data_IF_904577791141
#
_entry.id   IF_904577791141
#
_cell.length_a   1.000
_cell.length_b   1.000
_cell.length_c   1.000
_cell.angle_alpha   90.00
_cell.angle_beta   90.00
_cell.angle_gamma   90.00
#
_symmetry.space_group_name_H-M   'P 1'
#
loop_
_entity.id
_entity.type
_entity.pdbx_description
1 polymer ?
#
# COMPACT_ATOMS: atom_id res chain seq x y z
N UNK A 1 -6.02 -22.13 14.19
CA UNK A 1 -7.91 -21.54 13.76
C UNK A 1 -8.53 -22.77 12.61
N UNK A 2 -9.31 -23.09 13.15
CA UNK A 2 -10.83 -23.68 12.14
C UNK A 2 -11.15 -22.67 11.35
N UNK A 3 -11.14 -22.48 9.98
CA UNK A 3 -12.53 -22.09 8.89
C UNK A 3 -13.60 -22.76 9.58
N UNK A 4 -14.82 -22.07 9.64
CA UNK A 4 -15.98 -22.20 9.50
C UNK A 4 -16.51 -23.14 8.66
N UNK A 5 -17.46 -23.65 8.24
CA UNK A 5 -17.78 -24.71 7.02
C UNK A 5 -18.12 -23.86 6.05
N UNK A 6 -19.23 -22.79 6.50
CA UNK A 6 -19.99 -21.88 5.34
C UNK A 6 -19.13 -20.90 4.85
N UNK A 7 -17.84 -20.48 5.14
CA UNK A 7 -17.06 -19.59 4.62
C UNK A 7 -17.05 -19.29 2.96
N UNK A 8 -17.06 -18.18 2.69
CA UNK A 8 -17.34 -17.50 1.68
C UNK A 8 -15.49 -17.30 1.10
N UNK A 9 -14.95 -17.26 0.09
CA UNK A 9 -13.21 -17.15 -0.50
C UNK A 9 -14.27 -15.68 -1.31
N UNK A 10 -13.24 -14.52 -0.62
CA UNK A 10 -13.44 -12.91 -1.06
C UNK A 10 -12.49 -12.79 -2.19
N UNK A 11 -11.02 -13.37 -1.72
CA UNK A 11 -10.40 -12.91 -2.92
C UNK A 11 -8.88 -14.61 -3.19
N UNK A 12 -8.94 -14.24 -3.98
CA UNK A 12 -7.96 -15.66 -4.50
C UNK A 12 -6.55 -14.70 -5.50
N UNK A 13 -5.42 -15.20 -4.42
CA UNK A 13 -4.27 -14.71 -5.47
C UNK A 13 -3.26 -15.68 -5.29
N UNK A 14 -1.94 -15.88 -5.78
CA UNK A 14 -1.47 -17.43 -5.64
C UNK A 14 -0.21 -17.28 -4.57
N UNK A 15 -0.64 -15.79 -3.76
CA UNK A 15 0.59 -16.33 -2.50
C UNK A 15 -0.96 -16.26 -0.88
N UNK A 16 -1.59 -15.85 -1.67
CA UNK A 16 -3.15 -15.77 -0.38
C UNK A 16 -4.00 -16.27 -0.67
N UNK A 17 -4.95 -16.43 0.37
CA UNK A 17 -6.72 -16.83 0.01
C UNK A 17 -7.39 -15.92 1.26
N UNK A 18 -8.28 -14.71 1.28
CA UNK A 18 -9.03 -14.65 2.01
C UNK A 18 -10.24 -14.72 1.67
N UNK A 19 -10.81 -15.14 3.10
CA UNK A 19 -12.26 -15.92 3.67
C UNK A 19 -13.09 -14.72 4.19
N UNK A 20 -13.99 -14.98 3.85
CA UNK A 20 -15.38 -14.50 5.00
C UNK A 20 -15.41 -15.63 6.00
N UNK A 21 -15.50 -15.47 6.97
CA UNK A 21 -14.93 -16.44 8.21
C UNK A 21 -16.41 -16.17 9.08
N UNK A 22 -17.75 -15.67 9.05
CA UNK A 22 -18.70 -15.12 9.40
C UNK A 22 -18.64 -13.49 10.16
N UNK A 23 -18.01 -13.59 11.50
CA UNK A 23 -17.72 -12.63 12.37
C UNK A 23 -15.95 -12.25 12.15
N UNK A 24 -15.40 -12.70 11.48
CA UNK A 24 -13.94 -12.71 11.08
C UNK A 24 -13.81 -12.28 9.29
N UNK A 25 -12.43 -12.19 8.91
CA UNK A 25 -12.06 -11.87 7.74
C UNK A 25 -10.40 -12.96 8.13
N UNK A 26 -10.06 -13.77 7.21
CA UNK A 26 -8.90 -14.60 7.54
C UNK A 26 -8.37 -14.69 5.75
N UNK A 27 -7.09 -14.02 6.40
CA UNK A 27 -6.23 -14.00 5.50
C UNK A 27 -4.78 -15.17 5.75
N UNK A 28 -5.20 -16.07 4.71
CA UNK A 28 -3.99 -17.52 4.70
C UNK A 28 -3.09 -17.71 3.84
N UNK A 29 -2.13 -17.12 4.32
CA UNK A 29 -0.83 -17.04 3.14
C UNK A 29 -0.65 -18.39 2.79
N UNK A 30 -0.29 -18.77 1.71
CA UNK A 30 0.79 -19.35 0.88
C UNK A 30 1.95 -20.20 2.13
N UNK A 31 2.17 -21.26 1.57
CA UNK A 31 3.46 -21.87 2.53
C UNK A 31 4.37 -21.04 1.88
N UNK A 32 4.97 -20.86 1.32
CA UNK A 32 5.76 -20.36 0.61
C UNK A 32 6.27 -18.67 0.97
N UNK A 33 5.05 -17.83 1.75
CA UNK A 33 5.34 -16.62 2.39
C UNK A 33 6.48 -16.77 3.54
N UNK A 34 7.48 -15.99 3.70
CA UNK A 34 8.20 -16.01 5.21
C UNK A 34 7.46 -15.90 6.10
N UNK A 35 7.43 -16.49 7.30
CA UNK A 35 6.64 -16.14 8.74
C UNK A 35 6.56 -14.62 9.35
N UNK A 36 7.78 -14.53 8.56
CA UNK A 36 8.32 -12.93 9.42
C UNK A 36 7.81 -11.73 8.68
N UNK A 37 7.12 -11.93 7.38
CA UNK A 37 7.27 -10.98 6.78
C UNK A 37 5.20 -10.68 7.31
N UNK A 38 4.55 -11.83 7.57
CA UNK A 38 2.92 -11.75 8.29
C UNK A 38 3.10 -11.37 9.49
N UNK A 39 3.69 -11.84 10.33
CA UNK A 39 3.83 -11.63 11.62
C UNK A 39 4.19 -9.97 11.33
N UNK A 40 5.30 -9.17 10.85
CA UNK A 40 5.10 -7.65 10.22
C UNK A 40 3.80 -7.44 9.91
N UNK A 41 3.14 -8.49 8.93
CA UNK A 41 1.89 -7.36 8.56
C UNK A 41 1.06 -7.00 9.71
N UNK A 42 0.53 -8.23 10.51
CA UNK A 42 -0.19 -8.18 11.75
C UNK A 42 0.84 -6.65 12.74
N UNK A 43 1.69 -6.84 12.81
CA UNK A 43 2.66 -5.95 13.38
C UNK A 43 2.49 -4.54 13.11
N UNK A 44 1.96 -4.52 11.77
CA UNK A 44 1.48 -2.99 10.91
C UNK A 44 0.54 -2.82 11.61
N UNK A 45 -0.46 -3.76 11.38
CA UNK A 45 -1.43 -3.35 11.40
C UNK A 45 -2.29 -3.14 12.89
N UNK A 46 -1.47 -3.47 14.12
CA UNK A 46 -1.85 -3.31 15.08
C UNK A 46 -1.16 -1.73 16.17
N UNK A 47 0.15 -1.63 15.06
CA UNK A 47 0.75 -0.26 14.84
C UNK A 47 -0.13 1.10 14.50
N UNK A 48 -0.82 0.88 13.27
CA UNK A 48 -1.79 1.81 12.79
C UNK A 48 -2.94 1.66 13.69
N UNK A 49 -3.53 0.54 14.28
CA UNK A 49 -4.63 1.05 15.36
C UNK A 49 -3.97 1.37 16.17
N UNK A 50 -2.78 1.87 16.86
CA UNK A 50 -2.38 2.21 18.44
C UNK A 50 -2.06 3.63 18.44
N UNK A 51 -2.03 4.22 16.68
CA UNK A 51 -1.72 5.51 16.33
C UNK A 51 -3.30 6.10 16.15
N UNK A 52 -4.17 5.35 16.40
CA UNK A 52 -5.26 6.39 16.12
C UNK A 52 -5.98 5.70 14.71
N UNK A 53 -5.38 5.12 14.05
CA UNK A 53 -6.09 5.12 12.36
C UNK A 53 -7.47 4.14 12.51
N UNK A 54 -8.30 4.22 11.74
CA UNK A 54 -9.54 2.72 11.86
C UNK A 54 -9.29 1.89 10.92
N UNK A 55 -8.81 0.77 11.32
CA UNK A 55 -8.36 -0.65 11.21
C UNK A 55 -9.27 -1.87 11.23
N UNK A 56 -9.29 -2.72 10.80
CA UNK A 56 -10.05 -4.38 11.39
C UNK A 56 -8.85 -4.78 12.65
N UNK A 57 -10.19 -4.39 13.55
CA UNK A 57 -9.39 -5.62 14.88
C UNK A 57 -8.40 -6.56 14.60
N UNK A 58 -7.03 -7.08 14.99
CA UNK A 58 -6.70 -7.81 14.61
C UNK A 58 -7.30 -9.02 16.35
N UNK A 59 -7.68 -10.09 15.80
CA UNK A 59 -8.31 -11.21 16.70
C UNK A 59 -7.53 -12.36 17.01
N UNK A 60 -6.56 -12.67 15.99
CA UNK A 60 -5.41 -14.02 16.16
C UNK A 60 -4.50 -13.76 15.11
N UNK A 61 -3.49 -14.46 15.30
CA UNK A 61 -2.34 -15.33 14.26
C UNK A 61 -2.25 -16.44 14.53
N UNK A 62 -2.32 -17.43 13.82
CA UNK A 62 -2.51 -18.54 14.07
C UNK A 62 -2.48 -20.04 12.71
N UNK A 63 -1.89 -20.78 12.67
CA UNK A 63 -2.46 -21.53 11.46
C UNK A 63 -3.62 -22.27 11.04
N UNK A 64 -3.83 -22.18 9.54
CA UNK A 64 -5.20 -22.77 9.03
C UNK A 64 -3.99 -23.93 8.46
N UNK A 65 -4.48 -25.06 8.94
CA UNK A 65 -3.39 -26.38 8.28
C UNK A 65 -1.70 -25.98 8.64
N UNK A 66 -1.02 -25.89 7.65
CA UNK A 66 0.21 -25.72 7.59
C UNK A 66 0.60 -24.36 7.39
N UNK A 67 -0.75 -23.60 6.69
CA UNK A 67 -0.61 -22.42 6.36
C UNK A 67 -0.47 -21.21 7.63
N UNK A 68 0.09 -20.17 7.73
CA UNK A 68 0.13 -18.90 8.67
C UNK A 68 -1.27 -18.37 8.03
N UNK A 69 -1.89 -17.80 8.80
CA UNK A 69 -3.24 -16.67 8.52
C UNK A 69 -3.13 -15.84 9.73
N UNK A 70 -3.29 -14.49 9.37
CA UNK A 70 -4.32 -13.28 10.20
C UNK A 70 -5.79 -13.29 10.27
N UNK A 71 -6.41 -13.15 11.44
CA UNK A 71 -7.68 -13.29 11.76
C UNK A 71 -8.06 -11.40 12.31
N UNK A 72 -8.46 -10.78 11.36
CA UNK A 72 -9.25 -9.75 11.80
C UNK A 72 -11.04 -9.96 11.87
N UNK A 73 -11.35 -8.91 12.96
CA UNK A 73 -12.74 -8.74 13.02
C UNK A 73 -13.58 -8.39 11.41
N UNK A 74 -14.29 -8.86 11.18
CA UNK A 74 -15.37 -8.42 9.70
C UNK A 74 -15.68 -7.07 9.51
N UNK A 75 -15.69 -6.44 8.95
CA UNK A 75 -16.10 -5.07 8.73
C UNK A 75 -16.97 -5.01 7.46
N UNK A 76 -18.30 -4.27 7.73
CA UNK A 76 -19.19 -4.64 6.94
C UNK A 76 -18.93 -3.30 6.07
N UNK A 77 -19.17 -3.21 4.90
CA UNK A 77 -18.92 -2.17 3.45
C UNK A 77 -18.82 -2.44 2.73
N UNK A 78 -18.43 -1.37 2.04
CA UNK A 78 -17.46 -1.42 0.33
C UNK A 78 -16.48 -0.98 0.43
N UNK A 79 -15.56 -1.49 -0.31
CA UNK A 79 -14.42 -1.12 -1.26
C UNK A 79 -14.51 0.51 -1.90
N UNK A 80 -13.89 1.29 -1.31
CA UNK A 80 -13.92 2.96 -2.81
C UNK A 80 -14.13 1.91 -4.42
N UNK A 81 -13.16 1.01 -4.26
CA UNK A 81 -13.01 0.84 -5.50
C UNK A 81 -14.16 -0.06 -5.97
N UNK A 82 -15.04 -0.93 -5.43
CA UNK A 82 -16.61 -1.20 -5.79
C UNK A 82 -17.31 -0.30 -5.92
N UNK A 83 -17.27 1.41 -5.69
CA UNK A 83 -18.42 1.98 -5.39
C UNK A 83 -18.27 2.51 -6.40
N UNK A 84 -17.25 3.22 -6.97
CA UNK A 84 -16.35 3.60 -8.18
C UNK A 84 -17.13 2.64 -9.16
N UNK A 85 -16.58 1.57 -9.63
CA UNK A 85 -17.55 0.71 -10.51
C UNK A 85 -18.90 0.41 -9.92
N UNK A 86 -19.87 0.53 -9.50
CA UNK A 86 -21.35 0.35 -9.22
C UNK A 86 -21.63 1.86 -9.33
N UNK A 87 -20.73 3.01 -9.44
CA UNK A 87 -21.51 4.33 -9.34
C UNK A 87 -20.25 5.24 -9.75
N UNK A 88 -19.84 5.05 -11.69
CA UNK A 88 -18.94 5.91 -12.23
C UNK A 88 -19.53 7.41 -12.20
N UNK A 89 -20.45 7.74 -12.15
CA UNK A 89 -21.30 9.19 -11.77
C UNK A 89 -20.54 9.71 -11.06
N UNK A 90 -19.85 8.91 -9.65
CA UNK A 90 -19.77 9.83 -8.76
C UNK A 90 -17.87 9.23 -8.81
N UNK A 91 -17.13 9.12 -9.33
CA UNK A 91 -15.70 8.71 -9.04
C UNK A 91 -15.10 9.88 -8.63
N UNK A 92 -15.46 11.00 -9.00
CA UNK A 92 -14.95 12.17 -8.31
C UNK A 92 -15.27 12.44 -6.87
N UNK A 93 -16.21 11.90 -6.54
CA UNK A 93 -16.80 12.32 -4.69
C UNK A 93 -15.70 11.17 -4.15
N UNK A 94 -15.60 9.83 -4.36
CA UNK A 94 -15.57 8.84 -3.81
C UNK A 94 -13.65 8.95 -3.91
N UNK A 95 -13.03 9.73 -5.33
CA UNK A 95 -11.55 9.79 -5.27
C UNK A 95 -11.37 11.20 -4.22
N UNK A 96 -12.51 12.31 -4.22
CA UNK A 96 -11.58 13.26 -3.19
C UNK A 96 -11.91 12.44 -1.83
N UNK A 97 -13.07 11.87 -1.52
CA UNK A 97 -12.56 11.19 -0.21
C UNK A 97 -11.48 10.07 -0.06
N UNK A 98 -11.36 9.43 -0.70
CA UNK A 98 -10.03 8.41 -1.24
C UNK A 98 -8.49 8.97 -0.38
N UNK A 99 -8.31 10.34 -1.03
CA UNK A 99 -7.82 11.51 -1.29
C UNK A 99 -7.25 12.32 0.78
N UNK A 100 -8.95 12.43 0.69
CA UNK A 100 -9.30 13.03 2.39
C UNK A 100 -8.82 12.07 3.26
N UNK A 101 -8.77 10.69 3.21
CA UNK A 101 -8.34 9.32 4.05
C UNK A 101 -7.01 9.48 3.91
N UNK A 102 -6.22 9.64 2.63
CA UNK A 102 -4.88 9.47 2.77
C UNK A 102 -3.80 10.81 3.67
N UNK A 103 -4.73 11.37 3.66
CA UNK A 103 -3.91 12.93 4.12
C UNK A 103 -4.53 12.88 5.70
N UNK A 104 -5.99 12.15 6.08
CA UNK A 104 -5.88 11.75 7.11
C UNK A 104 -4.81 10.70 7.97
N UNK A 105 -4.53 9.49 7.32
CA UNK A 105 -3.05 8.54 7.48
C UNK A 105 -2.33 9.45 7.68
N UNK A 106 -2.13 10.26 6.80
CA UNK A 106 -0.57 11.45 6.92
C UNK A 106 -0.54 12.26 8.13
N UNK A 107 -1.50 12.40 8.83
CA UNK A 107 -1.11 13.21 10.26
C UNK A 107 -1.38 12.27 11.31
N UNK A 108 -0.74 11.06 11.19
CA UNK A 108 -0.43 10.36 12.28
C UNK A 108 0.60 10.22 13.03
N UNK A 109 1.33 9.89 13.69
CA UNK A 109 2.75 9.15 13.89
C UNK A 109 2.54 7.99 14.30
N UNK A 110 3.58 7.15 13.84
CA UNK A 110 4.16 5.83 15.15
C UNK A 110 5.44 5.46 14.63
N UNK A 111 6.13 5.90 15.57
CA UNK A 111 7.65 6.42 16.02
C UNK A 111 7.94 4.60 16.04
N UNK A 112 7.29 3.15 15.70
CA UNK A 112 7.70 2.00 15.72
C UNK A 112 8.00 1.54 14.26
N UNK A 113 6.92 1.89 13.14
CA UNK A 113 7.40 1.67 12.41
C UNK A 113 8.47 1.94 11.43
N UNK A 114 8.71 0.87 10.60
CA UNK A 114 9.95 0.88 9.90
C UNK A 114 10.25 2.42 9.15
N UNK A 115 11.25 2.65 9.36
CA UNK A 115 11.90 4.02 8.44
C UNK A 115 11.85 4.00 6.81
N UNK A 116 10.64 4.81 6.44
CA UNK A 116 10.61 4.65 4.88
C UNK A 116 12.20 4.30 4.00
N UNK A 117 12.90 5.49 4.13
CA UNK A 117 14.36 5.64 3.58
C UNK A 117 15.60 4.25 3.96
N UNK A 118 15.41 3.84 5.15
CA UNK A 118 15.60 2.69 5.32
C UNK A 118 15.11 1.18 4.63
N UNK A 119 14.10 1.28 4.24
CA UNK A 119 13.25 0.43 3.61
C UNK A 119 13.85 0.54 2.31
N UNK A 120 13.21 1.81 1.52
CA UNK A 120 13.86 2.05 0.21
C UNK A 120 15.22 1.62 0.43
N UNK A 121 16.11 2.11 0.86
CA UNK A 121 17.78 1.69 0.83
C UNK A 121 18.45 0.38 0.81
N UNK A 122 17.74 -0.73 1.65
CA UNK A 122 17.36 -1.84 1.85
C UNK A 122 17.10 -2.88 -0.01
N UNK A 123 15.85 -2.21 -0.43
CA UNK A 123 14.62 -2.63 -1.48
C UNK A 123 16.01 -1.83 -2.75
N UNK A 124 16.37 -1.38 -3.12
CA UNK A 124 17.74 -0.55 -4.23
C UNK A 124 18.73 -1.32 -4.12
N UNK A 125 19.26 -1.74 -2.95
CA UNK A 125 20.66 -2.76 -2.63
C UNK A 125 19.77 -4.42 -2.91
N UNK A 126 18.79 -4.66 -2.90
CA UNK A 126 18.68 -5.95 -2.95
C UNK A 126 18.02 -6.55 -4.44
N UNK A 127 18.63 -5.69 -5.66
CA UNK A 127 18.36 -6.08 -7.03
C UNK A 127 19.55 -5.70 -8.10
N UNK A 128 20.54 -6.48 -7.55
CA UNK A 128 21.93 -5.98 -8.42
C UNK A 128 21.59 -6.58 -9.61
N UNK A 129 20.86 -7.55 -9.80
CA UNK A 129 20.73 -8.64 -11.09
C UNK A 129 19.57 -7.57 -12.07
N UNK A 130 18.56 -6.95 -11.59
CA UNK A 130 18.14 -5.88 -11.94
C UNK A 130 18.60 -4.37 -12.71
N UNK A 131 18.92 -3.85 -11.40
CA UNK A 131 19.07 -2.49 -11.56
C UNK A 131 21.17 -2.43 -11.53
N UNK A 132 22.01 -2.39 -12.42
CA UNK A 132 22.98 -1.66 -12.29
C UNK A 132 23.37 -0.94 -11.09
N UNK A 133 24.54 -1.01 -10.94
CA UNK A 133 25.37 0.37 -9.61
C UNK A 133 25.42 1.62 -9.94
N UNK A 134 25.54 2.04 -11.03
CA UNK A 134 25.25 3.58 -11.28
C UNK A 134 23.87 3.70 -10.75
N UNK A 135 22.74 3.18 -11.67
CA UNK A 135 21.45 3.54 -11.35
C UNK A 135 21.15 3.11 -9.70
N UNK A 136 21.79 2.25 -9.37
CA UNK A 136 21.27 2.23 -7.89
C UNK A 136 22.25 3.15 -6.90
N UNK A 137 23.44 3.68 -7.04
CA UNK A 137 23.38 4.40 -6.48
C UNK A 137 23.26 6.08 -6.68
N UNK A 138 22.39 6.57 -8.22
CA UNK A 138 22.07 7.63 -8.41
C UNK A 138 20.19 7.78 -7.43
N UNK A 139 20.15 6.39 -7.53
CA UNK A 139 18.79 6.33 -6.93
C UNK A 139 18.92 6.91 -5.38
N UNK A 140 20.05 6.16 -4.63
CA UNK A 140 20.36 6.22 -3.05
C UNK A 140 20.16 7.63 -3.07
N UNK A 141 21.60 8.04 -4.15
CA UNK A 141 21.64 9.79 -3.79
C UNK A 141 20.57 10.58 -3.19
N UNK A 142 19.20 9.72 -4.68
CA UNK A 142 18.47 10.88 -4.89
C UNK A 142 17.27 10.91 -3.65
N UNK A 143 17.67 9.47 -2.78
CA UNK A 143 16.89 9.40 -1.68
C UNK A 143 17.47 9.54 -0.37
N UNK A 144 18.75 9.89 -0.62
CA UNK A 144 19.39 10.54 0.82
C UNK A 144 19.07 12.15 0.93
N UNK A 145 18.68 12.48 -0.51
CA UNK A 145 18.00 14.00 -0.57
C UNK A 145 16.82 14.49 -0.68
N UNK A 146 16.34 13.43 -0.15
CA UNK A 146 14.68 13.84 0.47
C UNK A 146 14.61 14.17 1.60
N UNK A 147 13.52 14.97 1.82
CA UNK A 147 13.45 15.71 2.94
C UNK A 147 12.69 14.66 4.20
N UNK A 148 13.48 14.19 5.55
CA UNK A 148 12.82 13.43 6.47
C UNK A 148 11.43 13.95 6.89
N UNK A 149 10.63 12.98 6.76
CA UNK A 149 9.16 13.43 7.49
C UNK A 149 9.12 11.72 8.76
N UNK A 150 7.90 11.86 9.13
CA UNK A 150 7.31 11.10 10.38
C UNK A 150 6.24 10.50 10.34
N UNK A 151 5.16 10.89 9.19
CA UNK A 151 4.09 10.64 8.55
C UNK A 151 4.18 9.31 8.64
N UNK A 152 2.57 8.42 9.23
CA UNK A 152 2.32 6.95 8.89
C UNK A 152 2.27 7.23 7.47
N UNK A 153 2.71 6.38 6.82
CA UNK A 153 2.40 5.77 5.02
C UNK A 153 2.22 4.23 5.10
N UNK A 154 1.04 4.32 4.61
CA UNK A 154 0.45 3.10 3.95
C UNK A 154 1.38 2.05 3.56
N UNK A 155 1.92 2.40 2.06
CA UNK A 155 2.92 1.70 1.20
C UNK A 155 2.12 0.89 0.26
N UNK A 156 0.88 0.84 0.19
CA UNK A 156 0.09 0.18 -0.78
C UNK A 156 -1.76 0.68 -0.74
N UNK A 157 -1.58 2.29 -0.55
CA UNK A 157 -2.83 2.91 -0.62
C UNK A 157 -3.51 3.00 -1.80
N UNK A 158 -3.95 1.75 -2.10
CA UNK A 158 -5.86 1.94 -3.49
C UNK A 158 -6.81 1.72 -2.95
N UNK A 159 -7.90 2.37 -4.17
CA UNK A 159 -9.15 2.40 -3.36
C UNK A 159 -9.88 0.95 -3.23
N UNK A 160 -9.29 -0.32 -3.48
CA UNK A 160 -9.92 -1.71 -3.17
C UNK A 160 -9.30 -2.17 -1.46
N UNK A 161 -8.27 -0.78 -0.98
CA UNK A 161 -8.18 -1.31 0.25
C UNK A 161 -8.36 -0.18 1.32
N UNK A 162 -9.40 0.89 1.04
CA UNK A 162 -10.32 1.21 1.83
C UNK A 162 -11.76 0.68 1.48
N UNK A 163 -12.08 0.62 2.70
CA UNK A 163 -13.73 -0.23 3.07
C UNK A 163 -14.74 1.22 3.40
N UNK A 164 -15.88 1.34 3.08
CA UNK A 164 -16.51 2.46 3.48
C UNK A 164 -17.57 1.72 4.76
N UNK A 165 -17.51 1.72 5.67
CA UNK A 165 -18.12 0.92 6.49
C UNK A 165 -20.08 1.87 6.69
N UNK A 166 -20.96 0.76 6.79
CA UNK A 166 -22.48 1.73 7.00
C UNK A 166 -22.34 2.81 7.26
N UNK A 167 -21.90 3.02 8.61
CA UNK A 167 -22.00 4.54 8.77
C UNK A 167 -21.07 5.52 7.99
N UNK A 168 -20.45 5.00 6.87
CA UNK A 168 -19.99 6.13 6.44
C UNK A 168 -18.42 5.60 6.40
N UNK A 169 -17.68 5.56 7.96
CA UNK A 169 -16.51 5.57 8.41
C UNK A 169 -15.40 4.81 7.30
N UNK A 170 -14.23 5.46 6.89
CA UNK A 170 -13.29 4.63 6.47
C UNK A 170 -12.92 3.79 7.54
N UNK A 171 -12.13 2.33 6.88
CA UNK A 171 -11.45 1.40 7.30
C UNK A 171 -10.56 1.39 6.39
N UNK A 172 -9.34 1.00 6.90
CA UNK A 172 -7.90 0.79 6.10
C UNK A 172 -7.36 -0.33 6.34
N UNK A 173 -7.06 -0.95 4.87
CA UNK A 173 -6.88 -2.50 4.53
C UNK A 173 -5.30 -2.28 4.66
N UNK A 174 -4.44 -3.63 4.59
CA UNK A 174 -3.79 -4.40 4.02
C UNK A 174 -2.13 -3.71 4.33
N UNK A 175 -1.90 -3.49 5.87
CA UNK A 175 -1.09 -2.87 6.10
C UNK A 175 0.27 -3.24 6.18
N UNK A 176 0.74 -4.93 5.38
CA UNK A 176 1.80 -5.39 4.96
C UNK A 176 2.94 -4.40 4.62
N UNK A 177 2.85 -3.15 4.24
CA UNK A 177 3.73 -2.29 3.45
C UNK A 177 4.23 -0.93 4.26
N UNK A 178 3.33 -1.08 5.66
CA UNK A 178 3.87 0.47 6.39
C UNK A 178 4.42 0.55 6.74
N UNK A 179 5.03 1.88 6.69
CA UNK A 179 6.34 2.93 7.07
C UNK A 179 6.10 4.36 7.47
N UNK A 180 7.13 4.80 8.46
CA UNK A 180 7.15 6.44 8.81
C UNK A 180 8.05 6.86 7.93
N UNK A 181 7.54 8.07 7.02
CA UNK A 181 8.37 8.96 6.04
C UNK A 181 7.75 9.63 5.50
N UNK A 182 7.40 9.89 4.31
CA UNK A 182 7.47 11.19 3.32
C UNK A 182 5.94 10.58 3.19
N UNK A 183 4.89 11.54 3.16
CA UNK A 183 3.53 11.24 2.31
C UNK A 183 3.76 11.25 1.15
N UNK A 184 4.78 12.38 0.58
CA UNK A 184 4.63 12.18 -1.29
C UNK A 184 5.32 11.12 -1.88
N UNK A 185 6.05 10.34 -1.25
CA UNK A 185 6.48 8.67 -1.78
C UNK A 185 5.19 7.51 -1.39
N UNK A 186 4.22 8.18 -0.26
CA UNK A 186 3.50 7.35 -0.72
C UNK A 186 2.37 7.17 -1.89
N UNK A 187 1.92 8.76 -2.13
CA UNK A 187 1.33 9.32 -3.03
C UNK A 187 2.03 8.81 -3.82
N UNK A 188 3.31 8.85 -4.33
CA UNK A 188 3.56 8.26 -5.77
C UNK A 188 3.84 6.68 -6.09
N UNK A 189 3.78 6.04 -4.55
CA UNK A 189 3.40 4.73 -4.96
C UNK A 189 1.88 4.41 -5.18
N UNK A 190 0.94 4.81 -4.38
CA UNK A 190 -0.75 5.32 -5.10
C UNK A 190 -0.82 5.42 -6.34
N UNK A 191 -0.31 6.61 -7.28
CA UNK A 191 -0.02 6.94 -8.92
C UNK A 191 0.59 5.70 -9.27
N UNK A 192 1.77 5.25 -9.42
CA UNK A 192 2.21 4.44 -10.22
C UNK A 192 1.48 2.96 -9.36
N UNK A 193 0.80 2.70 -8.46
CA UNK A 193 -0.30 1.65 -8.42
C UNK A 193 -1.79 1.39 -9.33
N UNK A 194 -1.74 3.23 -8.99
CA UNK A 194 -3.24 2.73 -10.35
C UNK A 194 -2.56 2.78 -11.52
N UNK A 195 -1.47 3.37 -12.26
CA UNK A 195 -1.25 3.10 -13.00
C UNK A 195 -0.90 1.49 -14.00
N UNK A 196 -0.15 1.08 -12.57
CA UNK A 196 -0.10 -0.85 -13.03
C UNK A 196 -1.44 -1.50 -12.75
N UNK A 197 -2.44 -0.97 -12.89
CA UNK A 197 -3.76 -1.74 -12.85
C UNK A 197 -4.52 -1.44 -13.94
N UNK A 198 -3.78 -0.22 -15.03
CA UNK A 198 -4.08 0.02 -15.98
C UNK A 198 -5.27 1.87 -15.50
N UNK A 199 -5.23 2.08 -14.86
CA UNK A 199 -6.60 2.90 -13.96
C UNK A 199 -5.40 4.45 -14.54
N UNK A 200 -5.05 4.70 -15.73
CA UNK A 200 -4.34 5.71 -15.97
C UNK A 200 -5.24 7.35 -15.55
N UNK A 201 -5.96 7.52 -16.37
CA UNK A 201 -7.06 8.70 -15.99
C UNK A 201 -7.39 9.26 -14.37
N UNK A 202 -7.69 7.64 -13.72
CA UNK A 202 -7.29 8.12 -12.26
C UNK A 202 -6.54 8.50 -11.67
N UNK A 203 -5.40 8.08 -12.15
CA UNK A 203 -4.27 8.25 -11.46
C UNK A 203 -3.60 9.27 -11.64
N UNK A 204 -3.51 10.04 -12.97
CA UNK A 204 -3.60 11.38 -13.27
C UNK A 204 -4.87 12.72 -12.52
N UNK A 205 -6.10 12.46 -12.27
CA UNK A 205 -7.01 12.82 -11.17
C UNK A 205 -6.06 12.62 -9.72
N UNK A 206 -6.06 11.53 -9.41
CA UNK A 206 -5.65 11.24 -8.32
C UNK A 206 -4.10 12.32 -7.94
N UNK A 207 -3.13 12.19 -8.22
CA UNK A 207 -2.02 12.68 -8.12
C UNK A 207 -1.81 14.10 -8.19
N UNK A 208 -3.08 15.01 -9.38
CA UNK A 208 -2.92 16.23 -9.28
C UNK A 208 -4.56 16.68 -8.06
N UNK A 209 -5.06 15.73 -7.48
CA UNK A 209 -5.74 16.19 -6.03
C UNK A 209 -5.30 15.94 -5.46
N UNK A 210 -4.42 15.40 -5.11
CA UNK A 210 -3.09 15.35 -3.34
C UNK A 210 -2.66 16.30 -3.46
N UNK A 211 -1.85 16.64 -4.46
CA UNK A 211 -0.88 17.52 -4.18
C UNK A 211 -1.91 19.07 -4.02
N UNK A 212 -2.75 19.28 -5.43
CA UNK A 212 -3.63 20.64 -4.61
C UNK A 212 -4.27 20.88 -2.81
N UNK A 213 -4.90 19.25 -2.42
CA UNK A 213 -5.62 19.24 -0.92
C UNK A 213 -3.83 19.57 -0.17
N UNK A 214 -2.88 18.68 -0.36
CA UNK A 214 -1.44 18.66 0.08
C UNK A 214 -0.84 20.18 0.96
N UNK A 215 -1.05 20.58 -0.32
CA UNK A 215 -0.11 22.11 -0.77
C UNK A 215 1.06 22.11 -1.62
N UNK A 216 1.35 20.74 -2.19
CA UNK A 216 2.68 20.26 -2.69
C UNK A 216 2.27 20.70 -4.28
N UNK A 217 3.34 21.23 -4.84
CA UNK A 217 4.02 20.74 -6.31
C UNK A 217 3.68 19.35 -6.34
N UNK A 218 3.68 18.79 -8.05
CA UNK A 218 3.47 17.90 -8.55
C UNK A 218 5.16 17.13 -8.97
N UNK A 219 5.67 18.24 -9.04
CA UNK A 219 7.11 17.66 -8.94
C UNK A 219 8.06 17.77 -8.08
N UNK A 220 7.32 18.17 -7.33
CA UNK A 220 7.95 16.88 -5.84
C UNK A 220 7.45 15.78 -5.28
N UNK A 221 5.94 15.55 -6.01
CA UNK A 221 5.78 14.10 -5.81
C UNK A 221 6.51 13.36 -6.63
N UNK A 222 6.90 13.87 -8.29
CA UNK A 222 7.20 13.11 -9.03
C UNK A 222 9.18 12.45 -8.74
N UNK A 223 9.98 13.33 -7.87
CA UNK A 223 11.03 13.03 -7.55
C UNK A 223 11.31 11.79 -6.83
N UNK A 224 10.03 11.23 -6.57
CA UNK A 224 10.05 9.97 -5.65
C UNK A 224 9.90 9.03 -6.96
N UNK A 225 9.28 8.83 -7.97
CA UNK A 225 8.84 8.07 -9.01
C UNK A 225 10.20 7.10 -9.54
N UNK A 226 10.89 7.32 -9.78
CA UNK A 226 12.37 6.58 -9.68
C UNK A 226 12.71 5.90 -8.72
N UNK A 227 12.35 6.36 -7.39
CA UNK A 227 13.03 5.54 -6.34
C UNK A 227 11.84 4.36 -5.98
N UNK A 228 10.09 4.46 -5.60
CA UNK A 228 9.42 3.54 -6.13
C UNK A 228 9.04 2.96 -7.20
N UNK A 229 9.26 3.32 -8.12
CA UNK A 229 9.69 2.26 -9.76
C UNK A 229 10.56 0.83 -8.67
N UNK A 230 11.97 1.65 -8.19
CA UNK A 230 12.95 0.31 -8.10
C UNK A 230 12.53 -0.19 -6.91
N UNK A 231 12.04 0.54 -5.89
CA UNK A 231 10.97 0.02 -4.88
C UNK A 231 9.87 -1.45 -5.31
N UNK A 232 8.94 -1.06 -6.59
CA UNK A 232 8.10 -2.18 -6.92
C UNK A 232 9.51 -3.39 -7.93
N UNK A 233 10.33 -3.18 -8.39
CA UNK A 233 11.09 -3.91 -8.86
C UNK A 233 11.43 -5.30 -8.26
N UNK A 234 12.22 -4.91 -6.49
CA UNK A 234 11.96 -5.67 -5.79
C UNK A 234 11.51 -6.08 -4.86
N UNK A 235 9.83 -6.11 -5.38
CA UNK A 235 8.45 -6.53 -4.94
C UNK A 235 8.53 -7.57 -5.70
N UNK A 236 9.59 -8.47 -7.45
CA UNK A 236 9.12 -9.15 -7.59
C UNK A 236 7.70 -8.83 -8.90
N UNK A 237 7.86 -7.80 -9.17
CA UNK A 237 6.83 -7.71 -10.06
C UNK A 237 7.22 -7.64 -11.41
N UNK A 238 7.61 -8.83 -11.87
CA UNK A 238 8.10 -9.43 -13.17
C UNK A 238 7.38 -9.40 -14.22
N UNK A 239 6.33 -9.16 -14.19
CA UNK A 239 5.04 -8.79 -15.69
C UNK A 239 5.65 -7.30 -16.03
N UNK A 240 5.73 -6.48 -15.41
CA UNK A 240 5.72 -5.00 -14.85
C UNK A 240 7.09 -4.93 -15.15
N UNK A 241 7.97 -5.57 -15.30
CA UNK A 241 9.24 -4.75 -15.08
C UNK A 241 9.75 -3.98 -15.99
N UNK A 242 9.30 -4.11 -17.59
CA UNK A 242 9.67 -2.46 -18.60
C UNK A 242 8.80 -1.62 -18.00
N UNK A 243 7.86 -1.66 -17.59
CA UNK A 243 7.07 -0.34 -17.35
C UNK A 243 7.56 0.28 -15.88
N UNK A 244 8.20 -0.70 -15.06
CA UNK A 244 8.98 -0.19 -13.99
C UNK A 244 10.22 0.57 -14.34
N UNK A 245 10.84 -0.55 -15.14
CA UNK A 245 12.25 0.22 -15.71
C UNK A 245 12.41 1.64 -16.51
N UNK A 246 10.96 2.38 -17.50
CA UNK A 246 10.89 3.58 -17.28
C UNK A 246 10.78 4.39 -16.58
N UNK A 247 10.07 4.21 -15.58
CA UNK A 247 10.36 5.31 -14.61
C UNK A 247 11.11 5.24 -13.73
N UNK A 248 11.86 4.28 -13.88
CA UNK A 248 13.14 4.12 -12.96
C UNK A 248 14.15 5.68 -13.84
N UNK A 249 14.30 5.34 -15.46
CA UNK A 249 14.80 5.67 -16.43
C UNK A 249 14.80 7.44 -16.47
N UNK A 250 13.40 7.63 -16.34
CA UNK A 250 13.02 8.99 -16.94
C UNK A 250 13.34 10.32 -16.39
N UNK A 251 14.51 10.03 -15.75
CA UNK A 251 15.17 11.40 -15.26
C UNK A 251 16.37 11.52 -16.18
N UNK A 252 16.75 11.14 -16.91
CA UNK A 252 18.08 11.05 -17.89
C UNK A 252 17.11 12.14 -18.84
N UNK A 253 16.32 12.35 -19.10
CA UNK A 253 15.80 13.21 -20.40
C UNK A 253 14.83 13.92 -20.04
N UNK A 254 15.11 15.16 -18.90
CA UNK A 254 14.49 16.30 -18.60
C UNK A 254 15.26 17.32 -18.20
#
# INVERSE_FOLDING_TARGET
MELKADKKVIVERNNKVVYDNGDTVVKVFSGSKPSADIMNEALNLTRAEQAGINVPSLVEISKVGNCWAISTRKVEGKTIRQLIEEHPEKEDEYLNKFVDIELAIHAHKSPLLTRQKDKFTRMINSIPDILDEATRYELLLKLDGMKPHTKVCHGDFVPSNVVLAEDGAPVILDWAHATQGNGAADCATTYLHLLLHGDEELAEKYINLYCTKQGCTRQYVNEWLGIIAAAELARGRVKETEFLLKWVNVFDAM
#
